data_IF_724627604159
#
_entry.id   IF_724627604159
#
_cell.length_a   1.000
_cell.length_b   1.000
_cell.length_c   1.000
_cell.angle_alpha   90.00
_cell.angle_beta   90.00
_cell.angle_gamma   90.00
#
_symmetry.space_group_name_H-M   'P 1'
#
loop_
_entity.id
_entity.type
_entity.pdbx_description
1 polymer ?
#
# COMPACT_ATOMS: atom_id res chain seq x y z
N UNK A 1 21.94 -1.22 21.27
CA UNK A 1 21.42 0.27 20.03
C UNK A 1 20.59 -0.26 18.95
N UNK A 2 21.28 -1.02 18.02
CA UNK A 2 20.51 -1.45 16.32
C UNK A 2 18.91 -1.98 17.06
N UNK A 3 18.95 -3.01 17.75
CA UNK A 3 17.28 -3.68 18.56
C UNK A 3 16.37 -2.21 18.96
N UNK A 4 17.17 -1.23 19.68
CA UNK A 4 16.30 -0.57 20.04
C UNK A 4 15.61 0.56 19.12
N UNK A 5 16.44 0.96 18.32
CA UNK A 5 16.48 1.74 17.04
C UNK A 5 14.75 0.84 16.27
N UNK A 6 15.44 -0.32 16.07
CA UNK A 6 14.61 -1.22 15.18
C UNK A 6 12.96 -1.12 16.02
N UNK A 7 13.15 -1.30 17.27
CA UNK A 7 11.78 -1.16 18.24
C UNK A 7 11.00 -0.05 17.97
N UNK A 8 11.78 1.29 18.04
CA UNK A 8 11.45 2.46 18.28
C UNK A 8 10.74 2.93 16.61
N UNK A 9 11.34 2.13 15.59
CA UNK A 9 10.96 2.58 13.93
C UNK A 9 9.26 1.37 14.54
N UNK A 10 9.30 0.27 14.54
CA UNK A 10 8.38 -0.15 14.08
C UNK A 10 7.51 -0.22 14.85
N UNK A 11 7.11 0.52 15.91
CA UNK A 11 6.41 0.72 17.24
C UNK A 11 5.89 2.50 16.91
N UNK A 12 6.40 3.61 16.05
CA UNK A 12 5.96 4.63 15.72
C UNK A 12 5.11 4.22 14.16
N UNK A 13 6.20 3.36 13.68
CA UNK A 13 5.25 2.71 12.31
C UNK A 13 4.15 2.41 12.34
N UNK A 14 3.58 1.29 13.31
CA UNK A 14 2.48 0.73 13.25
C UNK A 14 1.15 1.56 14.30
N UNK A 15 1.83 2.63 15.01
CA UNK A 15 0.74 3.63 15.71
C UNK A 15 0.33 4.76 14.68
N UNK A 16 1.57 5.40 13.62
CA UNK A 16 0.88 5.80 12.71
C UNK A 16 -0.12 5.55 11.84
N UNK A 17 0.22 3.76 11.08
CA UNK A 17 -0.87 3.36 10.44
C UNK A 17 -1.94 2.96 11.48
N UNK A 18 -2.38 2.72 12.43
CA UNK A 18 -3.56 2.25 13.54
C UNK A 18 -4.02 3.60 13.16
N UNK A 19 -3.46 4.87 13.42
CA UNK A 19 -4.17 6.17 13.38
C UNK A 19 -4.59 6.63 12.09
N UNK A 20 -3.60 6.38 11.13
CA UNK A 20 -3.95 6.79 10.05
C UNK A 20 -5.53 5.92 9.28
N UNK A 21 -5.45 4.42 9.92
CA UNK A 21 -6.96 3.65 9.41
C UNK A 21 -8.25 4.47 10.39
N UNK A 22 -7.92 4.58 11.50
CA UNK A 22 -8.95 5.21 12.68
C UNK A 22 -9.78 6.16 11.79
N UNK A 23 -8.76 7.47 11.40
CA UNK A 23 -9.00 8.54 10.83
C UNK A 23 -9.67 8.69 9.37
N UNK A 24 -9.30 7.59 8.33
CA UNK A 24 -9.82 6.97 7.19
C UNK A 24 -11.19 6.70 7.36
N UNK A 25 -11.68 5.50 8.43
CA UNK A 25 -12.87 5.00 9.00
C UNK A 25 -13.94 5.84 9.09
N UNK A 26 -13.37 7.12 9.87
CA UNK A 26 -14.25 8.05 9.99
C UNK A 26 -14.68 8.62 8.74
N UNK A 27 -14.34 8.76 7.49
CA UNK A 27 -14.36 9.94 6.87
C UNK A 27 -14.78 9.02 5.49
N UNK A 28 -14.87 7.71 4.94
CA UNK A 28 -15.62 6.81 4.08
C UNK A 28 -16.29 5.83 4.38
N UNK A 29 -17.62 6.17 4.78
CA UNK A 29 -18.35 5.02 4.68
C UNK A 29 -19.25 4.11 3.21
N UNK A 30 -18.52 3.76 2.07
CA UNK A 30 -19.16 3.13 0.97
C UNK A 30 -19.65 2.06 0.66
N UNK A 31 -20.51 1.85 0.36
CA UNK A 31 -21.03 0.65 -0.64
C UNK A 31 -19.73 -0.23 -1.26
N UNK A 32 -18.92 -1.31 -0.78
CA UNK A 32 -18.10 -2.12 -1.45
C UNK A 32 -17.09 -2.49 -0.83
N UNK A 33 -16.74 -1.78 0.35
CA UNK A 33 -16.29 -2.03 1.62
C UNK A 33 -14.86 -1.56 1.84
N UNK A 34 -14.02 -1.46 2.61
CA UNK A 34 -12.28 -0.41 2.31
C UNK A 34 -11.66 -1.29 1.83
N UNK A 35 -11.66 -2.45 1.59
CA UNK A 35 -10.73 -3.22 0.98
C UNK A 35 -10.54 -3.30 -0.62
N UNK A 36 -11.66 -2.49 -1.41
CA UNK A 36 -11.03 -2.17 -2.72
C UNK A 36 -10.21 -1.35 -3.45
N UNK A 37 -9.85 -0.30 -2.26
CA UNK A 37 -8.66 0.49 -2.32
C UNK A 37 -7.53 -0.24 -2.29
N UNK A 38 -6.24 0.11 -2.92
CA UNK A 38 -4.91 -0.69 -2.36
C UNK A 38 -4.45 -0.51 -1.60
N UNK A 39 -4.48 1.03 -1.35
CA UNK A 39 -4.04 1.65 -0.35
C UNK A 39 -4.43 1.11 1.32
N UNK A 40 -5.70 0.44 0.85
CA UNK A 40 -6.13 -0.09 2.34
C UNK A 40 -5.17 -1.46 2.87
N UNK A 41 -5.65 -1.97 1.53
CA UNK A 41 -4.91 -3.49 1.73
C UNK A 41 -3.28 -3.35 1.91
N UNK A 42 -2.49 -2.43 0.99
CA UNK A 42 -1.43 -2.20 1.51
C UNK A 42 -1.32 -1.54 2.78
N UNK A 43 -1.78 -0.97 3.26
CA UNK A 43 -1.74 -0.47 4.94
C UNK A 43 -2.05 -1.61 5.36
N UNK A 44 -2.80 -2.03 5.15
CA UNK A 44 -2.91 -3.72 6.41
C UNK A 44 -2.16 -4.67 6.51
N UNK A 45 -0.89 -4.55 5.02
CA UNK A 45 0.00 -5.71 5.48
C UNK A 45 0.81 -5.20 5.87
N UNK A 46 1.27 -3.68 5.53
CA UNK A 46 2.44 -2.86 5.66
C UNK A 46 2.37 -2.78 7.17
N UNK A 47 0.99 -2.74 7.91
CA UNK A 47 1.10 -2.43 9.23
C UNK A 47 1.12 -3.93 10.12
N UNK A 48 0.67 -5.07 9.71
CA UNK A 48 0.90 -6.10 9.99
C UNK A 48 2.35 -6.44 9.90
N UNK A 49 2.68 -6.57 8.73
CA UNK A 49 4.93 -6.55 9.11
C UNK A 49 5.27 -5.46 10.14
N UNK A 50 4.86 -4.46 10.29
CA UNK A 50 5.46 -3.33 11.56
C UNK A 50 5.32 -4.55 13.16
N UNK A 51 3.80 -4.86 13.32
CA UNK A 51 3.66 -5.21 14.00
C UNK A 51 4.63 -7.19 14.42
N UNK A 52 5.00 -7.57 13.70
CA UNK A 52 5.42 -8.78 13.44
C UNK A 52 6.67 -8.37 13.61
N UNK A 53 7.38 -7.33 13.04
CA UNK A 53 8.43 -7.25 13.05
C UNK A 53 8.93 -6.30 14.50
N UNK A 54 8.03 -5.81 15.12
CA UNK A 54 7.56 -5.58 16.66
C UNK A 54 7.94 -6.63 17.56
N UNK A 55 7.06 -7.70 17.18
CA UNK A 55 7.22 -8.79 18.08
C UNK A 55 8.59 -9.72 17.87
N UNK A 56 9.55 -9.50 16.85
CA UNK A 56 10.62 -10.10 16.54
C UNK A 56 11.66 -8.82 17.48
N UNK A 57 11.26 -7.78 17.42
CA UNK A 57 12.41 -6.66 18.45
C UNK A 57 12.43 -7.60 19.95
N UNK A 58 11.36 -8.05 20.17
CA UNK A 58 11.17 -8.31 21.61
C UNK A 58 11.37 -10.08 21.49
N UNK A 59 10.86 -10.56 20.61
CA UNK A 59 11.32 -12.14 21.01
C UNK A 59 11.96 -12.71 19.64
N UNK A 60 13.62 -12.21 20.18
CA UNK A 60 14.15 -12.16 18.50
C UNK A 60 14.56 -13.96 18.09
N UNK A 61 14.16 -15.18 19.21
CA UNK A 61 14.12 -15.76 19.21
C UNK A 61 13.08 -17.16 18.46
N UNK A 62 12.43 -16.31 18.02
CA UNK A 62 10.94 -17.10 17.00
C UNK A 62 11.54 -17.11 15.38
N UNK A 63 12.08 -17.73 15.38
CA UNK A 63 12.41 -17.94 13.86
C UNK A 63 11.31 -17.97 12.64
N UNK A 64 10.34 -18.56 12.78
CA UNK A 64 8.73 -18.09 12.34
C UNK A 64 8.29 -16.90 11.96
N UNK A 65 8.67 -16.11 12.92
CA UNK A 65 8.26 -14.54 13.17
C UNK A 65 8.93 -14.14 11.69
N UNK A 66 10.31 -14.48 12.05
CA UNK A 66 11.10 -13.81 10.85
C UNK A 66 10.69 -13.99 10.03
N UNK A 67 10.48 -15.13 9.37
CA UNK A 67 10.59 -15.62 7.95
C UNK A 67 8.92 -15.12 7.61
N UNK A 68 7.81 -15.14 8.58
CA UNK A 68 6.51 -14.16 7.95
C UNK A 68 6.98 -12.78 7.91
N UNK A 69 7.33 -12.26 8.42
CA UNK A 69 8.09 -10.66 8.40
C UNK A 69 8.57 -10.55 7.14
N UNK A 70 9.67 -11.40 6.20
CA UNK A 70 10.76 -11.36 5.42
C UNK A 70 9.25 -11.87 4.16
N UNK A 71 8.64 -12.68 4.22
CA UNK A 71 7.27 -12.89 3.16
C UNK A 71 6.84 -11.61 2.91
N UNK A 72 6.29 -11.02 3.90
CA UNK A 72 5.85 -9.83 3.61
C UNK A 72 6.29 -8.73 3.50
N UNK A 73 7.45 -8.70 3.57
CA UNK A 73 8.33 -7.49 2.45
C UNK A 73 8.78 -7.73 1.13
N UNK A 74 8.61 -9.24 0.99
CA UNK A 74 8.09 -9.57 -0.89
C UNK A 74 7.16 -8.73 -1.32
N UNK A 75 6.13 -8.21 -0.33
CA UNK A 75 5.11 -7.74 -1.12
C UNK A 75 4.39 -6.41 -0.74
N UNK A 76 4.94 -5.94 0.76
CA UNK A 76 4.65 -4.56 1.54
C UNK A 76 5.35 -3.45 0.48
N UNK A 77 7.35 -4.02 0.30
CA UNK A 77 8.09 -3.11 0.07
C UNK A 77 7.45 -2.48 -1.06
N UNK A 78 6.93 -3.70 -2.65
CA UNK A 78 6.59 -2.66 -3.74
C UNK A 78 5.46 -2.64 -3.82
N UNK A 79 4.32 -2.92 -3.08
CA UNK A 79 3.15 -2.61 -3.30
C UNK A 79 2.89 -0.75 -2.51
N UNK A 80 3.60 -0.83 -1.43
CA UNK A 80 3.61 0.77 -1.01
C UNK A 80 4.32 1.40 -2.17
N UNK A 81 5.34 0.85 -2.76
CA UNK A 81 6.20 2.52 -3.62
C UNK A 81 5.31 2.19 -5.10
N UNK A 82 4.19 1.35 -5.14
CA UNK A 82 3.46 1.62 -6.09
C UNK A 82 2.28 2.71 -5.50
N UNK A 83 1.82 2.57 -4.25
CA UNK A 83 0.98 3.20 -3.44
C UNK A 83 1.27 4.78 -3.81
N UNK A 84 2.53 4.91 -3.41
CA UNK A 84 3.27 6.42 -3.42
C UNK A 84 4.11 7.01 -4.47
N UNK A 85 3.86 5.99 -5.16
CA UNK A 85 4.56 6.81 -6.94
C UNK A 85 3.90 7.18 -7.82
N UNK A 86 2.19 6.22 -7.46
CA UNK A 86 0.96 6.57 -8.32
C UNK A 86 0.29 7.74 -7.97
N UNK A 87 0.43 7.32 -6.47
CA UNK A 87 -1.05 8.69 -5.27
C UNK A 87 -1.02 9.80 -5.37
N UNK A 88 0.88 10.66 -5.55
CA UNK A 88 1.19 11.61 -5.29
C UNK A 88 1.29 12.53 -7.16
N UNK A 89 2.11 11.53 -7.81
CA UNK A 89 2.00 12.58 -8.99
C UNK A 89 0.49 12.28 -9.47
N UNK A 90 -0.36 11.57 -9.51
CA UNK A 90 -1.92 11.74 -10.00
C UNK A 90 -3.02 12.65 -8.94
N UNK A 91 -2.39 12.85 -7.68
CA UNK A 91 -3.42 13.93 -6.93
C UNK A 91 -2.72 15.92 -7.09
N UNK A 92 -1.26 15.78 -7.51
CA UNK A 92 -1.00 16.48 -8.08
C UNK A 92 -0.86 17.28 -9.17
N UNK A 93 -1.30 16.21 -10.39
CA UNK A 93 -1.03 16.44 -11.83
C UNK A 93 -2.60 16.10 -12.36
N UNK A 94 -2.71 15.43 -11.94
CA UNK A 94 -4.30 14.52 -12.87
C UNK A 94 -5.15 14.27 -11.25
N UNK A 95 -5.73 15.50 -10.95
CA UNK A 95 -6.64 15.16 -9.69
C UNK A 95 -7.78 14.17 -9.78
N UNK A 96 -8.55 15.09 -11.24
CA UNK A 96 -9.71 13.94 -11.81
C UNK A 96 -9.28 12.45 -11.96
N UNK A 97 -8.54 12.21 -11.97
CA UNK A 97 -8.51 10.28 -12.07
C UNK A 97 -8.36 9.82 -10.56
N UNK A 98 -8.05 10.29 -9.50
CA UNK A 98 -7.78 9.95 -8.41
C UNK A 98 -9.11 10.20 -7.51
N UNK A 99 -9.57 11.79 -7.41
CA UNK A 99 -11.04 11.98 -6.82
C UNK A 99 -12.01 11.89 -7.29
N UNK A 100 -13.40 11.50 -6.82
CA UNK A 100 -14.49 11.78 -7.87
C UNK A 100 -15.11 12.52 -7.91
N UNK A 101 -15.45 12.95 -9.02
CA UNK A 101 -16.37 14.07 -9.20
C UNK A 101 -17.27 14.83 -8.06
N UNK A 102 -16.87 16.07 -8.20
CA UNK A 102 -17.44 16.73 -6.93
C UNK A 102 -19.12 17.32 -7.60
N UNK A 103 -19.79 16.32 -7.60
CA UNK A 103 -20.84 16.99 -7.71
C UNK A 103 -21.93 18.44 -6.95
N UNK A 104 -21.66 19.06 -7.66
CA UNK A 104 -21.89 20.37 -7.48
C UNK A 104 -23.78 20.76 -7.73
N UNK A 105 -24.11 19.50 -6.89
CA UNK A 105 -25.53 21.08 -6.79
C UNK A 105 -26.18 21.70 -6.24
N UNK A 106 -26.60 23.20 -6.64
CA UNK A 106 -25.94 24.34 -6.21
C UNK A 106 -27.09 24.96 -5.16
N UNK A 107 -27.81 23.65 -4.61
CA UNK A 107 -29.04 23.86 -3.30
C UNK A 107 -28.48 23.47 -1.77
N UNK A 108 -26.98 22.77 -1.89
CA UNK A 108 -26.62 22.01 -0.74
C UNK A 108 -25.24 23.16 0.00
N UNK A 109 -25.68 23.54 0.61
CA UNK A 109 -24.55 24.44 1.75
C UNK A 109 -23.68 23.60 2.60
N UNK A 110 -23.80 22.54 1.56
CA UNK A 110 -22.86 21.69 3.14
C UNK A 110 -22.32 20.48 2.43
N UNK A 111 -22.20 20.53 1.35
CA UNK A 111 -21.69 19.37 0.33
C UNK A 111 -19.73 19.57 0.74
N UNK A 112 -18.78 18.93 1.04
CA UNK A 112 -17.64 18.98 0.72
C UNK A 112 -17.07 18.69 -0.58
N UNK A 113 -16.42 19.94 -0.58
CA UNK A 113 -15.60 20.37 -2.04
C UNK A 113 -14.60 19.28 -1.68
N UNK A 114 -14.57 18.62 -3.23
CA UNK A 114 -13.54 17.36 -3.26
C UNK A 114 -12.65 16.81 -2.14
N UNK A 115 -13.46 15.57 -2.05
CA UNK A 115 -13.25 14.78 -0.74
C UNK A 115 -11.36 14.75 -0.52
N UNK A 116 -10.64 15.37 -0.56
CA UNK A 116 -9.09 15.24 0.06
C UNK A 116 -8.88 15.08 1.02
N UNK A 117 -8.13 14.32 1.57
CA UNK A 117 -8.14 13.65 2.72
C UNK A 117 -7.10 14.94 3.44
N UNK A 118 -7.09 15.38 4.65
CA UNK A 118 -6.24 16.33 5.37
C UNK A 118 -4.99 15.32 4.98
N UNK A 119 -3.86 16.59 4.87
CA UNK A 119 -2.56 16.09 4.87
C UNK A 119 -1.93 15.23 5.52
N UNK A 120 -2.21 15.20 7.18
CA UNK A 120 -1.67 14.37 8.34
C UNK A 120 -2.21 12.86 7.68
N UNK A 121 -3.40 12.60 7.39
CA UNK A 121 -3.92 11.59 7.28
C UNK A 121 -3.59 10.71 5.92
N UNK A 122 -3.29 12.11 5.14
CA UNK A 122 -2.73 11.55 3.94
C UNK A 122 -1.71 10.68 3.63
N UNK A 123 -0.78 11.70 4.36
CA UNK A 123 0.86 11.12 4.79
C UNK A 123 0.67 9.78 5.65
N UNK A 124 -0.35 9.71 6.51
CA UNK A 124 -0.47 8.32 7.32
C UNK A 124 -0.34 7.14 6.51
N UNK A 125 -1.43 7.25 5.45
CA UNK A 125 -1.93 6.17 4.86
C UNK A 125 -1.01 6.29 2.81
N UNK A 126 0.00 6.97 2.54
CA UNK A 126 0.42 7.16 1.41
C UNK A 126 1.78 7.12 1.05
N UNK A 127 2.15 7.31 2.31
CA UNK A 127 4.05 7.52 2.32
C UNK A 127 4.29 7.07 3.52
N UNK A 128 3.94 7.21 4.83
CA UNK A 128 4.24 6.27 6.26
C UNK A 128 4.62 5.04 6.17
N UNK A 129 4.01 4.40 5.26
CA UNK A 129 4.23 3.21 4.73
C UNK A 129 5.30 2.60 4.06
N UNK A 130 5.34 3.55 3.21
CA UNK A 130 6.48 3.16 2.38
C UNK A 130 7.95 3.11 2.99
N UNK A 131 7.84 4.29 4.03
CA UNK A 131 8.88 4.84 4.57
C UNK A 131 9.69 4.13 5.63
N UNK A 132 8.72 3.33 6.25
CA UNK A 132 8.72 2.68 7.27
C UNK A 132 9.30 0.84 6.51
N UNK A 133 9.04 0.45 5.44
CA UNK A 133 9.62 -0.73 4.56
C UNK A 133 10.66 -0.58 4.88
N UNK A 134 11.23 0.54 4.16
CA UNK A 134 12.44 0.88 3.13
C UNK A 134 13.59 0.92 4.59
N UNK A 135 13.00 1.68 5.60
CA UNK A 135 14.24 2.19 6.38
C UNK A 135 14.49 0.70 7.05
N UNK A 136 13.15 -0.09 7.80
CA UNK A 136 13.05 -1.30 8.06
C UNK A 136 13.93 -2.33 7.17
N UNK A 137 13.80 -2.24 5.61
CA UNK A 137 14.35 -2.67 4.71
C UNK A 137 16.13 -2.91 4.91
N UNK A 138 16.41 -1.54 4.82
CA UNK A 138 17.89 -1.34 4.61
C UNK A 138 18.47 -0.80 5.80
N UNK A 139 18.13 -0.95 7.04
CA UNK A 139 18.66 -0.56 8.60
C UNK A 139 18.36 -1.90 9.12
N UNK A 140 17.61 -3.12 9.20
CA UNK A 140 17.23 -4.01 10.48
C UNK A 140 17.13 -5.12 9.31
N UNK A 141 17.27 -4.83 8.25
CA UNK A 141 16.70 -6.55 7.73
C UNK A 141 18.11 -6.90 6.74
N UNK A 142 18.76 -7.99 6.59
CA UNK A 142 19.75 -8.59 5.44
C UNK A 142 18.86 -8.79 4.22
N UNK A 143 20.07 -8.43 3.37
CA UNK A 143 19.44 -8.27 1.66
C UNK A 143 18.59 -9.71 1.48
N UNK A 144 17.81 -10.02 0.66
CA UNK A 144 17.38 -11.00 0.07
C UNK A 144 18.23 -11.93 -0.87
N UNK A 145 18.62 -12.94 -0.81
CA UNK A 145 19.17 -13.99 -1.36
C UNK A 145 18.85 -14.33 -2.63
N UNK A 146 19.63 -14.44 -3.53
CA UNK A 146 19.17 -14.51 -5.39
C UNK A 146 17.85 -15.25 -5.73
N UNK A 147 18.05 -16.50 -4.73
CA UNK A 147 16.79 -17.05 -5.32
C UNK A 147 15.33 -16.77 -5.37
N UNK A 148 15.27 -16.00 -3.96
CA UNK A 148 14.13 -15.35 -3.23
C UNK A 148 13.96 -14.55 -4.46
N UNK A 149 14.72 -13.41 -5.14
CA UNK A 149 14.07 -12.27 -5.82
C UNK A 149 14.32 -12.41 -7.52
N UNK A 150 14.59 -13.70 -7.18
CA UNK A 150 14.50 -14.02 -8.70
C UNK A 150 13.00 -15.26 -9.00
N UNK A 151 12.89 -15.74 -7.83
CA UNK A 151 11.50 -16.70 -8.00
C UNK A 151 10.59 -16.50 -6.54
N UNK A 152 10.70 -16.67 -5.63
CA UNK A 152 9.74 -15.89 -3.86
C UNK A 152 9.10 -15.19 -4.32
N UNK A 153 10.10 -13.63 -4.43
CA UNK A 153 9.54 -12.18 -4.66
C UNK A 153 8.44 -11.94 -5.71
N UNK A 154 9.26 -12.78 -6.68
CA UNK A 154 8.08 -12.14 -8.47
C UNK A 154 6.72 -13.36 -8.41
N UNK A 155 7.11 -14.41 -7.60
CA UNK A 155 5.28 -15.42 -7.36
C UNK A 155 4.69 -14.76 -6.24
N UNK A 156 4.99 -14.02 -5.22
CA UNK A 156 4.89 -13.26 -4.67
C UNK A 156 3.80 -11.85 -4.75
N UNK A 157 4.36 -11.14 -5.75
CA UNK A 157 4.21 -9.91 -6.16
C UNK A 157 3.15 -10.34 -7.34
N UNK A 158 3.09 -11.42 -8.21
CA UNK A 158 2.25 -12.03 -9.16
C UNK A 158 1.09 -12.12 -8.64
N UNK A 159 1.07 -13.07 -7.64
CA UNK A 159 -0.30 -13.44 -7.03
C UNK A 159 -0.92 -13.04 -6.42
N UNK A 160 -0.08 -11.54 -5.86
CA UNK A 160 -1.01 -10.34 -5.32
C UNK A 160 -1.94 -9.56 -5.82
N UNK A 161 -0.83 -9.12 -7.67
CA UNK A 161 -1.52 -8.22 -8.56
C UNK A 161 -2.64 -9.01 -8.92
N UNK A 162 -2.54 -10.40 -9.40
CA UNK A 162 -4.14 -11.22 -9.84
C UNK A 162 -4.78 -11.04 -8.61
N UNK A 163 -4.29 -11.47 -7.29
CA UNK A 163 -5.61 -11.06 -6.26
C UNK A 163 -5.98 -9.79 -6.44
N UNK A 164 -5.44 -8.79 -6.64
CA UNK A 164 -6.04 -6.99 -6.14
C UNK A 164 -6.79 -6.86 -7.60
N UNK A 165 -6.33 -7.50 -9.16
CA UNK A 165 -7.05 -7.11 -10.20
C UNK A 165 -8.32 -7.70 -10.03
N UNK A 166 -8.26 -8.93 -9.80
CA UNK A 166 -9.33 -9.92 -9.67
C UNK A 166 -10.73 -9.18 -8.27
N UNK A 167 -9.92 -9.23 -7.40
CA UNK A 167 -10.49 -8.45 -6.34
C UNK A 167 -11.59 -6.79 -6.61
N UNK A 168 -11.00 -6.47 -7.14
CA UNK A 168 -10.99 -4.72 -7.64
C UNK A 168 -12.30 -4.84 -8.96
N UNK A 169 -12.33 -5.59 -9.61
CA UNK A 169 -12.83 -5.91 -10.32
C UNK A 169 -14.68 -6.68 -10.35
N UNK A 170 -14.34 -7.79 -9.46
CA UNK A 170 -15.32 -7.74 -8.73
C UNK A 170 -16.09 -6.75 -7.96
N UNK A 171 -15.32 -6.31 -7.23
CA UNK A 171 -16.08 -4.96 -6.06
C UNK A 171 -16.82 -4.39 -7.20
N UNK A 172 -16.39 -3.74 -8.23
CA UNK A 172 -16.75 -2.83 -9.36
C UNK A 172 -18.26 -3.75 -9.92
N UNK A 173 -18.26 -5.25 -10.33
CA UNK A 173 -19.59 -5.47 -10.42
C UNK A 173 -20.60 -5.44 -9.48
N UNK A 174 -20.24 -5.16 -7.95
CA UNK A 174 -20.89 -5.15 -7.11
C UNK A 174 -21.40 -3.60 -7.02
N UNK A 175 -20.55 -2.89 -7.03
CA UNK A 175 -20.36 -1.01 -6.64
C UNK A 175 -20.95 -0.55 -8.07
N UNK A 176 -20.68 -1.13 -9.04
CA UNK A 176 -21.24 -0.50 -10.48
C UNK A 176 -19.83 0.88 -10.70
N UNK A 177 -18.86 0.78 -9.74
CA UNK A 177 -18.16 2.07 -10.00
C UNK A 177 -16.52 1.32 -9.91
N UNK A 178 -15.38 1.60 -9.88
CA UNK A 178 -14.15 1.45 -9.34
C UNK A 178 -14.01 2.62 -8.12
N UNK A 179 -12.55 1.70 -7.05
CA UNK A 179 -12.38 2.84 -6.46
C UNK A 179 -11.86 4.36 -6.54
N UNK A 180 -11.34 4.03 -7.76
CA UNK A 180 -10.51 5.29 -8.63
C UNK A 180 -11.40 5.87 -9.81
N UNK A 181 -11.82 6.61 -10.23
CA UNK A 181 -11.98 7.51 -11.94
C UNK A 181 -11.11 6.69 -13.06
N UNK A 182 -10.05 6.90 -13.34
CA UNK A 182 -9.23 5.89 -13.75
C UNK A 182 -9.28 5.01 -14.47
N UNK A 183 -9.78 3.87 -12.97
CA UNK A 183 -10.52 2.90 -13.86
C UNK A 183 -11.84 2.62 -14.24
N UNK A 184 -12.58 3.35 -13.55
CA UNK A 184 -13.96 3.59 -14.12
C UNK A 184 -14.08 3.70 -15.33
N UNK A 185 -13.82 5.04 -15.71
CA UNK A 185 -13.28 5.36 -17.40
C UNK A 185 -12.45 4.46 -18.32
N UNK A 186 -11.76 3.44 -17.72
CA UNK A 186 -10.56 2.61 -18.44
C UNK A 186 -11.60 1.67 -19.24
N UNK A 187 -11.54 1.25 -20.49
CA UNK A 187 -11.91 -0.31 -20.86
C UNK A 187 -11.26 -0.94 -20.39
N UNK A 188 -11.87 -2.48 -20.04
CA UNK A 188 -11.25 -3.73 -19.46
C UNK A 188 -9.79 -3.86 -20.20
N UNK A 189 -9.50 -3.61 -21.46
CA UNK A 189 -8.03 -3.76 -22.07
C UNK A 189 -6.75 -2.90 -21.88
N UNK A 190 -7.77 -1.81 -21.13
CA UNK A 190 -6.62 -0.36 -20.48
C UNK A 190 -6.26 -1.00 -19.15
N UNK A 191 -7.27 -1.46 -18.42
CA UNK A 191 -7.01 -1.96 -16.98
C UNK A 191 -6.67 -3.10 -16.98
N UNK A 192 -6.60 -4.03 -17.72
CA UNK A 192 -5.06 -4.81 -17.82
C UNK A 192 -3.87 -4.50 -18.01
N UNK A 193 -3.48 -3.30 -18.52
CA UNK A 193 -2.17 -3.26 -19.09
C UNK A 193 -1.75 -1.92 -17.58
N UNK A 194 -2.69 -1.31 -17.12
CA UNK A 194 -2.56 -0.72 -15.38
C UNK A 194 -2.37 -1.78 -14.54
N UNK A 195 -2.70 -2.71 -14.42
CA UNK A 195 -2.64 -4.04 -13.47
C UNK A 195 -0.93 -4.28 -13.41
N UNK A 196 -1.06 -4.93 -14.84
CA UNK A 196 0.69 -5.26 -15.64
C UNK A 196 1.78 -4.68 -15.65
N UNK A 197 1.40 -3.36 -15.77
CA UNK A 197 2.41 -2.44 -15.79
C UNK A 197 2.55 -2.33 -13.84
N UNK A 198 1.94 -1.69 -13.28
CA UNK A 198 1.51 -1.68 -11.94
C UNK A 198 2.57 -3.21 -11.41
N UNK A 199 2.55 -4.19 -12.06
CA UNK A 199 3.18 -5.51 -11.42
C UNK A 199 4.36 -5.11 -11.61
N UNK A 200 4.88 -4.89 -13.00
CA UNK A 200 6.39 -4.82 -13.31
C UNK A 200 6.82 -3.64 -12.99
N UNK A 201 6.61 -3.10 -12.77
CA UNK A 201 7.33 -1.73 -12.02
C UNK A 201 7.16 -2.09 -10.22
N UNK A 202 6.20 -2.89 -9.89
CA UNK A 202 6.40 -3.46 -9.00
C UNK A 202 8.03 -4.62 -8.47
N UNK A 203 8.50 -5.17 -9.43
CA UNK A 203 8.96 -6.71 -9.46
C UNK A 203 10.56 -5.43 -9.70
N UNK A 204 10.35 -4.70 -11.12
CA UNK A 204 11.24 -3.40 -11.08
C UNK A 204 11.91 -2.90 -10.03
N UNK A 205 11.29 -2.46 -8.70
CA UNK A 205 11.31 -1.53 -7.59
C UNK A 205 12.14 -2.94 -7.07
N UNK A 206 11.21 -4.06 -6.21
CA UNK A 206 12.12 -4.91 -5.58
C UNK A 206 13.50 -5.74 -5.65
N UNK A 207 14.00 -5.63 -7.26
CA UNK A 207 14.81 -6.10 -8.10
C UNK A 207 16.12 -4.84 -7.18
N UNK A 208 15.66 -3.56 -7.65
CA UNK A 208 16.45 -2.36 -7.70
C UNK A 208 17.12 -2.27 -6.30
N UNK A 209 15.51 -2.30 -5.07
CA UNK A 209 16.16 -2.01 -3.63
C UNK A 209 16.86 -3.21 -3.50
N UNK A 210 16.73 -4.29 -3.74
CA UNK A 210 17.58 -5.17 -3.38
C UNK A 210 18.60 -5.40 -3.86
N UNK A 211 19.35 -4.50 -5.31
CA UNK A 211 20.84 -4.75 -5.66
C UNK A 211 21.42 -3.86 -5.23
N UNK A 212 20.65 -2.37 -4.66
CA UNK A 212 21.48 -1.55 -3.95
C UNK A 212 21.39 -1.74 -2.21
N UNK A 213 20.81 -2.90 -1.40
CA UNK A 213 21.01 -2.84 -0.17
C UNK A 213 22.59 -3.32 -0.67
N UNK A 214 23.51 -3.01 0.48
CA UNK A 214 24.45 -3.27 0.90
C UNK A 214 25.08 -4.48 1.96
#
# INVERSE_FOLDING_TARGET
>A
MRRLSAFILHAIAASVMTWGWFNLVDLLAEKGGYFQFLTNQGLAMTWLCMIISLFCDVFPSVTVARHLKRALLMISIPVEFIITSIYWPLLLFLPHLILPPTDVSPTASSAPSSLRLPLQVDLALHASPLLAVLVDFFAFEPKFPKIYVHTAAPAAILAFAVWYASFVEYCATLSGTFPYPFLTYSPFAVRVMIYTAAAGISLGCFRTLNALHA
#
